data_IF_294135887800
#
_entry.id   IF_294135887800
#
_cell.length_a   1.000
_cell.length_b   1.000
_cell.length_c   1.000
_cell.angle_alpha   90.00
_cell.angle_beta   90.00
_cell.angle_gamma   90.00
#
_symmetry.space_group_name_H-M   'P 1'
#
loop_
_entity.id
_entity.type
_entity.pdbx_description
1 polymer ?
#
# COMPACT_ATOMS: atom_id res chain seq x y z
N UNK A 1 -18.68 4.65 -21.35
CA UNK A 1 -19.45 4.96 -20.01
C UNK A 1 -18.78 6.80 -19.68
N UNK A 2 -19.42 7.92 -19.77
CA UNK A 2 -18.74 8.79 -19.23
C UNK A 2 -19.06 9.18 -17.52
N UNK A 3 -17.52 9.27 -17.54
CA UNK A 3 -17.59 9.44 -15.54
C UNK A 3 -16.56 10.49 -15.38
N UNK A 4 -16.42 11.11 -16.13
CA UNK A 4 -15.50 12.23 -15.92
C UNK A 4 -15.99 13.62 -15.34
N UNK A 5 -17.46 13.67 -15.36
CA UNK A 5 -18.70 14.21 -14.86
C UNK A 5 -18.94 14.00 -12.77
N UNK A 6 -18.58 12.92 -12.58
CA UNK A 6 -18.55 11.91 -11.58
C UNK A 6 -17.77 12.35 -10.09
N UNK A 7 -18.12 12.18 -9.26
CA UNK A 7 -17.74 12.94 -8.55
C UNK A 7 -17.14 11.57 -7.75
N UNK A 8 -15.51 12.35 -7.61
CA UNK A 8 -14.23 11.05 -6.96
C UNK A 8 -14.16 11.37 -5.75
N UNK A 9 -14.58 9.79 -4.90
CA UNK A 9 -14.33 9.55 -3.45
C UNK A 9 -12.65 9.96 -3.13
N UNK A 10 -12.39 10.41 -2.09
CA UNK A 10 -11.39 10.77 -1.28
C UNK A 10 -11.22 9.19 -0.51
N UNK A 11 -12.18 8.41 0.15
CA UNK A 11 -11.62 7.26 0.63
C UNK A 11 -9.89 6.59 0.05
N UNK A 12 -9.71 6.89 -0.77
CA UNK A 12 -8.72 5.74 -1.74
C UNK A 12 -7.21 5.99 -0.84
N UNK A 13 -6.79 5.02 -0.52
CA UNK A 13 -5.26 4.57 -0.08
C UNK A 13 -4.58 4.39 -1.35
N UNK A 14 -3.60 5.39 -2.01
CA UNK A 14 -3.22 4.58 -3.25
C UNK A 14 -1.54 4.48 -2.64
N UNK A 15 -0.65 3.17 -2.51
CA UNK A 15 0.25 2.58 -2.08
C UNK A 15 1.17 2.33 -3.32
N UNK A 16 0.27 2.23 -4.44
CA UNK A 16 1.48 1.78 -5.71
C UNK A 16 2.65 2.46 -5.86
N UNK A 17 2.63 4.03 -5.73
CA UNK A 17 3.91 4.25 -5.94
C UNK A 17 5.07 4.17 -4.67
N UNK A 18 4.40 3.18 -3.38
CA UNK A 18 5.21 3.21 -2.61
C UNK A 18 6.07 1.83 -3.28
N UNK A 19 6.88 1.87 -4.15
CA UNK A 19 7.46 0.51 -4.72
C UNK A 19 7.90 0.39 -3.22
N UNK A 20 8.10 -1.14 -2.71
CA UNK A 20 8.84 -1.84 -1.82
C UNK A 20 10.10 -1.21 -2.45
N UNK A 21 10.82 -0.70 -2.47
CA UNK A 21 12.08 -0.31 -2.34
C UNK A 21 12.52 -1.09 -1.47
N UNK A 22 13.29 -2.12 -1.69
CA UNK A 22 14.35 -2.36 -1.24
C UNK A 22 15.36 -1.16 -1.06
N UNK A 23 15.47 -0.56 0.40
CA UNK A 23 15.86 0.22 1.03
C UNK A 23 16.53 -0.78 1.44
N UNK A 24 17.61 -1.78 0.66
CA UNK A 24 18.57 -1.86 0.70
C UNK A 24 19.50 -1.00 1.10
N UNK A 25 19.61 -0.99 3.05
CA UNK A 25 20.82 0.25 3.10
C UNK A 25 21.33 -0.38 2.19
N UNK A 26 22.18 0.84 1.44
CA UNK A 26 23.33 1.00 0.37
C UNK A 26 24.60 2.04 1.58
N UNK A 27 24.22 0.94 2.16
CA UNK A 27 26.05 1.10 2.75
C UNK A 27 26.55 1.12 1.74
N UNK A 28 26.49 2.85 1.48
CA UNK A 28 27.64 3.24 0.92
C UNK A 28 29.18 2.84 1.31
N UNK A 29 30.07 2.96 -0.02
CA UNK A 29 31.46 2.83 0.44
C UNK A 29 32.11 3.47 1.91
N UNK A 30 31.20 4.20 2.42
CA UNK A 30 31.47 4.91 3.37
C UNK A 30 31.05 4.23 4.73
N UNK A 31 30.09 3.47 4.97
CA UNK A 31 29.59 2.69 5.93
C UNK A 31 30.38 1.45 5.84
N UNK A 32 30.71 0.19 4.96
CA UNK A 32 31.88 -0.29 4.99
C UNK A 32 32.71 -0.35 5.36
N UNK A 33 33.48 1.02 5.54
CA UNK A 33 34.92 1.55 6.03
C UNK A 33 34.84 2.06 7.34
N UNK A 34 33.86 2.31 8.01
CA UNK A 34 33.24 2.69 9.04
C UNK A 34 33.50 1.44 9.61
N UNK A 35 32.40 0.16 9.56
CA UNK A 35 32.15 -0.91 10.07
C UNK A 35 33.82 -1.61 9.94
N UNK A 36 34.38 -1.87 8.79
CA UNK A 36 36.05 -1.89 9.00
C UNK A 36 37.13 -1.53 10.28
N UNK A 37 36.95 -0.27 10.00
CA UNK A 37 37.18 0.54 10.68
C UNK A 37 37.14 0.04 12.24
N UNK A 38 36.07 -0.16 13.08
CA UNK A 38 35.32 -0.02 14.23
C UNK A 38 35.62 -1.42 14.55
N UNK A 39 35.76 -2.33 13.78
CA UNK A 39 36.27 -3.64 14.11
C UNK A 39 37.53 -4.16 14.11
N UNK A 40 38.54 -3.26 13.65
CA UNK A 40 39.74 -2.96 13.36
C UNK A 40 40.25 -3.08 14.90
N UNK A 41 39.86 -1.60 15.32
CA UNK A 41 39.89 -1.21 16.81
C UNK A 41 39.20 -1.48 17.86
N UNK A 42 38.49 -2.09 17.82
CA UNK A 42 37.47 -2.49 19.01
C UNK A 42 37.55 -4.44 19.00
N UNK A 43 38.19 -4.86 17.83
CA UNK A 43 38.54 -6.24 18.35
C UNK A 43 37.36 -7.21 18.24
N UNK A 44 36.73 -6.49 17.66
CA UNK A 44 35.28 -7.34 16.81
C UNK A 44 35.40 -7.96 15.52
N UNK A 45 34.88 -9.21 15.49
CA UNK A 45 34.74 -9.95 14.24
C UNK A 45 34.35 -9.43 13.48
N UNK A 46 34.34 -8.92 12.01
CA UNK A 46 33.24 -8.34 11.40
C UNK A 46 32.09 -8.97 10.83
N UNK A 47 32.26 -10.41 10.90
CA UNK A 47 31.09 -11.48 10.72
C UNK A 47 29.83 -11.29 11.64
N UNK A 48 30.59 -10.59 13.17
CA UNK A 48 29.50 -10.68 14.06
C UNK A 48 28.97 -9.23 14.06
N UNK A 49 29.58 -8.33 13.79
CA UNK A 49 29.22 -7.18 13.40
C UNK A 49 28.29 -6.96 12.20
N UNK A 50 28.27 -8.05 11.20
CA UNK A 50 27.22 -7.93 9.76
C UNK A 50 25.93 -8.91 10.75
N UNK A 51 26.43 -10.07 11.65
CA UNK A 51 25.02 -10.50 11.97
C UNK A 51 24.14 -9.83 12.87
N UNK A 52 24.57 -9.31 14.14
CA UNK A 52 23.97 -7.87 14.37
C UNK A 52 23.46 -7.47 13.96
N UNK A 53 23.58 -6.52 12.43
CA UNK A 53 23.41 -5.72 11.89
C UNK A 53 22.29 -6.22 10.64
N UNK A 54 21.64 -7.83 10.57
CA UNK A 54 20.74 -8.45 10.01
C UNK A 54 20.13 -8.90 10.87
N UNK A 55 20.07 -9.03 12.23
CA UNK A 55 18.91 -9.29 13.52
C UNK A 55 18.56 -8.52 13.93
N UNK A 56 18.76 -6.62 13.57
CA UNK A 56 17.79 -5.23 13.94
C UNK A 56 17.07 -5.71 12.97
N UNK A 57 15.55 -5.90 13.93
CA UNK A 57 14.30 -6.00 12.67
C UNK A 57 13.96 -4.49 12.58
N UNK A 58 14.59 -4.07 11.23
CA UNK A 58 14.15 -3.03 10.38
C UNK A 58 13.13 -3.04 10.66
N UNK A 59 12.25 -1.71 10.96
CA UNK A 59 11.02 -1.44 11.41
C UNK A 59 10.82 -0.73 9.79
N UNK A 60 10.15 -1.77 9.05
CA UNK A 60 9.99 -1.57 7.66
C UNK A 60 8.98 -0.33 7.85
N UNK A 61 9.47 0.75 7.57
CA UNK A 61 8.65 2.22 7.19
C UNK A 61 7.72 1.51 6.67
N UNK A 62 6.39 1.34 6.79
CA UNK A 62 5.70 1.31 6.25
C UNK A 62 5.45 2.69 4.79
N UNK A 63 5.42 2.00 3.55
CA UNK A 63 5.62 2.89 2.42
C UNK A 63 4.59 3.91 2.63
N UNK A 64 4.64 5.09 1.99
CA UNK A 64 4.02 6.40 2.15
C UNK A 64 3.21 6.41 1.75
N UNK A 65 1.76 6.09 2.26
CA UNK A 65 0.14 5.74 1.69
C UNK A 65 0.19 6.94 1.10
N UNK A 66 -0.54 7.24 -0.23
CA UNK A 66 -0.72 8.94 -0.76
C UNK A 66 -2.44 8.54 -0.66
N UNK A 67 -2.95 9.75 0.90
CA UNK A 67 -4.31 9.61 0.62
C UNK A 67 -5.30 10.61 0.23
N UNK A 68 -6.33 10.12 -0.35
CA UNK A 68 -6.97 11.11 -1.38
C UNK A 68 -7.07 10.34 -3.04
N UNK A 69 -7.90 11.29 -3.85
CA UNK A 69 -7.78 10.93 -5.20
C UNK A 69 -6.69 10.68 -6.05
N UNK A 70 -6.60 9.32 -6.69
CA UNK A 70 -5.28 9.38 -7.08
C UNK A 70 -5.43 10.00 -8.45
N UNK A 71 -4.27 10.69 -9.23
CA UNK A 71 -3.77 11.87 -10.34
C UNK A 71 -3.69 11.05 -11.31
N UNK A 72 -3.16 9.97 -11.59
CA UNK A 72 -3.16 9.18 -12.89
C UNK A 72 -5.02 8.69 -12.77
N UNK A 73 -5.01 8.39 -14.59
CA UNK A 73 -6.70 8.34 -14.72
C UNK A 73 -7.35 6.69 -14.46
N UNK A 74 -6.61 5.63 -14.45
CA UNK A 74 -7.35 4.72 -14.27
C UNK A 74 -7.47 4.69 -12.51
N UNK A 75 -6.72 5.53 -11.93
CA UNK A 75 -6.77 5.74 -10.42
C UNK A 75 -8.19 6.46 -10.19
N UNK A 76 -8.36 7.63 -10.71
CA UNK A 76 -9.73 8.72 -10.64
C UNK A 76 -10.96 7.99 -11.37
N UNK A 77 -10.69 7.10 -12.64
CA UNK A 77 -11.94 6.15 -12.82
C UNK A 77 -12.30 5.26 -11.56
N UNK A 78 -11.46 4.62 -10.77
CA UNK A 78 -11.90 3.88 -9.60
C UNK A 78 -12.36 4.83 -8.67
N UNK A 79 -11.46 6.14 -8.26
CA UNK A 79 -12.10 6.86 -7.47
C UNK A 79 -13.53 7.36 -7.84
N UNK A 80 -13.97 7.62 -8.88
CA UNK A 80 -15.45 7.71 -9.28
C UNK A 80 -16.29 6.95 -9.25
N UNK A 81 -15.63 5.34 -9.56
CA UNK A 81 -16.77 4.67 -9.36
C UNK A 81 -17.14 3.72 -7.81
N UNK A 82 -16.04 4.53 -7.05
CA UNK A 82 -16.37 4.10 -5.45
C UNK A 82 -17.21 5.62 -4.81
N UNK A 83 -16.63 6.83 -5.65
CA UNK A 83 -17.80 8.07 -5.29
C UNK A 83 -19.67 7.51 -5.24
N UNK A 84 -19.93 7.02 -6.44
CA UNK A 84 -20.87 6.63 -6.75
C UNK A 84 -21.60 5.78 -6.40
N UNK A 85 -20.57 4.95 -5.90
CA UNK A 85 -21.28 3.28 -4.85
C UNK A 85 -21.14 4.58 -3.36
N UNK A 86 -20.62 4.97 -3.12
CA UNK A 86 -21.30 5.84 -1.97
C UNK A 86 -22.03 6.66 -2.12
N UNK A 87 -22.07 7.46 -2.69
CA UNK A 87 -23.72 8.19 -2.79
C UNK A 87 -24.87 7.31 -2.69
N UNK A 88 -24.99 6.36 -3.71
CA UNK A 88 -26.29 5.18 -3.87
C UNK A 88 -25.79 4.25 -2.13
N UNK A 89 -25.14 3.62 -2.18
CA UNK A 89 -25.28 3.18 -0.51
C UNK A 89 -25.95 4.36 0.81
N UNK A 90 -25.19 5.12 0.39
CA UNK A 90 -25.21 6.58 1.60
C UNK A 90 -27.09 6.75 1.49
N UNK A 91 -27.92 7.08 0.30
CA UNK A 91 -28.83 7.28 0.10
C UNK A 91 -29.85 5.97 0.30
N UNK A 92 -29.47 4.42 -0.11
CA UNK A 92 -30.12 3.69 0.60
C UNK A 92 -30.46 3.33 2.25
N UNK A 93 -29.18 3.60 3.00
CA UNK A 93 -29.05 3.60 4.06
C UNK A 93 -29.96 4.66 4.80
N UNK A 94 -30.10 5.78 4.37
CA UNK A 94 -31.10 7.12 4.50
C UNK A 94 -32.49 6.83 4.86
N UNK A 95 -32.60 6.06 3.39
CA UNK A 95 -34.53 5.66 3.62
C UNK A 95 -34.21 5.02 4.66
N UNK A 96 -33.43 3.72 4.85
CA UNK A 96 -34.07 2.79 6.27
C UNK A 96 -33.82 3.66 7.57
N UNK A 97 -33.50 4.84 7.48
CA UNK A 97 -33.17 5.57 8.66
C UNK A 97 -31.41 4.59 9.25
N UNK A 98 -30.61 4.15 8.45
CA UNK A 98 -29.54 3.51 9.16
C UNK A 98 -28.27 4.52 8.50
N UNK A 99 -27.38 4.66 9.20
CA UNK A 99 -25.95 4.97 8.43
C UNK A 99 -25.07 4.43 7.60
N UNK A 100 -24.50 4.92 6.76
CA UNK A 100 -23.66 3.85 5.72
C UNK A 100 -22.51 4.36 6.41
N UNK A 101 -21.57 3.31 6.50
CA UNK A 101 -19.87 3.67 6.61
C UNK A 101 -19.37 2.95 5.70
N UNK A 102 -18.76 4.38 4.61
CA UNK A 102 -18.07 3.43 3.71
C UNK A 102 -16.36 3.19 3.89
N UNK A 103 -16.20 2.06 3.30
CA UNK A 103 -15.19 1.22 3.34
C UNK A 103 -13.61 2.22 2.73
N UNK A 104 -12.74 1.86 2.78
CA UNK A 104 -11.42 2.54 2.26
C UNK A 104 -11.28 1.74 1.04
N UNK A 105 -10.53 2.23 0.32
CA UNK A 105 -10.23 1.19 -1.03
C UNK A 105 -8.63 1.84 -1.18
N UNK A 106 -7.72 0.67 -1.32
CA UNK A 106 -6.51 0.45 -1.46
C UNK A 106 -6.10 0.19 -2.42
N UNK A 107 -5.03 0.75 -3.60
CA UNK A 107 -5.21 0.40 -4.37
C UNK A 107 -3.68 0.00 -4.32
N UNK A 108 -3.14 -1.02 -4.57
CA UNK A 108 -1.69 -1.75 -4.43
C UNK A 108 -0.90 -2.38 -5.68
N UNK A 109 -0.09 -2.59 -5.68
CA UNK A 109 0.60 -3.87 -6.82
C UNK A 109 1.25 -4.75 -6.36
N UNK A 110 1.11 -5.75 -6.93
CA UNK A 110 1.68 -7.42 -6.85
C UNK A 110 1.05 -8.22 -5.87
N UNK A 111 1.62 -7.67 -4.43
CA UNK A 111 0.99 -7.93 -3.41
C UNK A 111 1.00 -7.52 -1.94
N UNK A 112 -0.17 -7.17 -1.38
CA UNK A 112 0.35 -6.20 -0.03
C UNK A 112 -0.28 -7.08 1.03
N UNK A 113 0.53 -7.04 2.60
CA UNK A 113 -0.01 -7.42 3.73
C UNK A 113 -1.58 -6.57 3.92
N UNK A 114 -2.16 -7.33 4.14
CA UNK A 114 -3.61 -7.01 5.22
C UNK A 114 -4.09 -7.75 6.51
N UNK A 115 -5.38 -7.13 7.17
CA UNK A 115 -5.70 -7.67 8.36
C UNK A 115 -5.95 -9.00 8.18
N UNK A 116 -6.19 -9.40 6.98
CA UNK A 116 -6.79 -11.11 6.51
C UNK A 116 -5.89 -11.76 5.82
N UNK A 117 -4.50 -11.38 5.92
CA UNK A 117 -3.38 -11.98 5.31
C UNK A 117 -3.11 -11.60 4.39
N UNK A 118 -2.39 -12.02 3.40
CA UNK A 118 -1.66 -11.37 2.21
C UNK A 118 -2.33 -11.25 0.98
N UNK A 119 -2.47 -9.98 0.12
CA UNK A 119 -3.62 -9.97 -0.60
C UNK A 119 -2.20 -10.36 -1.90
N UNK A 120 -3.12 -10.73 -2.81
CA UNK A 120 -2.08 -10.97 -4.16
C UNK A 120 -2.85 -10.54 -5.73
N UNK A 121 -2.55 -9.86 -6.61
CA UNK A 121 -2.88 -9.38 -7.83
C UNK A 121 -3.55 -10.52 -8.34
N UNK A 122 -3.05 -11.75 -8.62
CA UNK A 122 -3.58 -13.04 -9.00
C UNK A 122 -5.04 -13.64 -8.06
N UNK A 123 -5.47 -13.13 -6.93
CA UNK A 123 -6.47 -13.33 -6.87
C UNK A 123 -7.70 -12.58 -6.75
N UNK A 124 -7.02 -11.40 -7.45
CA UNK A 124 -8.32 -10.59 -7.81
C UNK A 124 -8.67 -8.96 -6.64
N UNK A 125 -9.55 -8.67 -7.00
CA UNK A 125 -9.83 -7.61 -5.77
C UNK A 125 -10.68 -8.41 -4.87
N UNK A 126 -10.79 -7.61 -3.40
CA UNK A 126 -10.97 -8.35 -2.66
C UNK A 126 -11.37 -7.25 -1.39
N UNK A 127 -12.51 -7.78 -0.59
CA UNK A 127 -12.63 -7.02 1.04
C UNK A 127 -12.41 -7.75 2.11
N UNK A 128 -11.61 -6.95 2.96
CA UNK A 128 -11.22 -7.46 4.03
C UNK A 128 -11.98 -6.91 5.18
N UNK A 129 -13.13 -8.30 5.89
CA UNK A 129 -13.70 -7.37 7.27
C UNK A 129 -12.88 -7.08 8.25
N UNK A 130 -11.72 -7.44 8.56
CA UNK A 130 -11.10 -7.13 9.87
C UNK A 130 -10.88 -5.86 9.84
N UNK A 131 -10.20 -5.02 8.26
CA UNK A 131 -9.64 -3.78 8.29
C UNK A 131 -11.24 -3.11 7.69
N UNK A 132 -12.22 -3.60 7.17
CA UNK A 132 -13.02 -2.57 6.55
C UNK A 132 -12.72 -1.95 5.30
N UNK A 133 -11.52 -2.92 4.50
CA UNK A 133 -11.14 -2.14 3.72
C UNK A 133 -11.04 -2.95 2.16
N UNK A 134 -11.14 -2.27 1.16
CA UNK A 134 -11.03 -3.13 -0.70
C UNK A 134 -9.87 -2.66 -0.95
N UNK A 135 -9.20 -4.00 -1.42
CA UNK A 135 -7.51 -3.56 -2.17
C UNK A 135 -8.12 -4.27 -3.45
N UNK A 136 -7.55 -3.20 -4.18
CA UNK A 136 -7.37 -3.50 -5.72
C UNK A 136 -6.22 -3.30 -6.29
N UNK A 137 -6.03 -4.70 -7.37
CA UNK A 137 -4.42 -4.38 -7.94
C UNK A 137 -4.79 -4.04 -9.56
N UNK A 138 -4.83 -2.85 -10.55
CA UNK A 138 -5.33 -2.41 -11.33
C UNK A 138 -4.30 -3.29 -12.44
N UNK A 139 -2.82 -3.93 -12.10
CA UNK A 139 -2.98 -4.74 -13.06
C UNK A 139 -3.29 -6.22 -13.63
N UNK A 140 -4.18 -6.39 -12.19
CA UNK A 140 -5.33 -7.75 -12.85
C UNK A 140 -6.29 -6.93 -13.92
N UNK A 141 -6.58 -5.65 -13.71
CA UNK A 141 -7.40 -5.53 -15.31
C UNK A 141 -6.80 -5.61 -16.31
N UNK A 142 -5.29 -5.57 -16.64
CA UNK A 142 -4.92 -5.10 -17.45
C UNK A 142 -4.53 -6.87 -18.01
N UNK A 143 -4.92 -8.03 -17.19
CA UNK A 143 -4.93 -9.44 -17.47
C UNK A 143 -6.29 -9.78 -18.13
N UNK A 144 -7.27 -9.25 -17.95
CA UNK A 144 -8.27 -9.61 -18.19
C UNK A 144 -8.69 -8.42 -19.53
N UNK A 145 -7.77 -7.53 -19.92
CA UNK A 145 -8.34 -7.23 -21.42
C UNK A 145 -7.77 -7.92 -22.17
#
# INVERSE_FOLDING_TARGET
MRWDDLRESTNVEDVRSSTGGRAGLKLGVGGTLLALAASYFLGIDPRLLLGLMSAVPTQQSAPAAHYGTPQDEQGRFIAAVLGETEDTWSAIFQDRGLQYVPPKLVLYRDAMPTACGTGSAAAGPFYCPLDRKVYLDLGFFQQLA
#
